data_IF_152596036840
#
_entry.id   IF_152596036840
#
_cell.length_a   1.000
_cell.length_b   1.000
_cell.length_c   1.000
_cell.angle_alpha   90.00
_cell.angle_beta   90.00
_cell.angle_gamma   90.00
#
_symmetry.space_group_name_H-M   'P 1'
#
loop_
_entity.id
_entity.type
_entity.pdbx_description
1 polymer ?
#
# COMPACT_ATOMS: atom_id res chain seq x y z
N UNK A 1 34.77 -6.61 19.76
CA UNK A 1 34.12 -7.01 20.57
C UNK A 1 33.00 -7.50 19.14
N UNK A 2 33.38 -8.61 18.24
CA UNK A 2 32.83 -8.76 17.25
C UNK A 2 31.57 -9.18 17.02
N UNK A 3 30.46 -9.39 18.11
CA UNK A 3 29.31 -9.39 17.96
C UNK A 3 28.60 -7.98 17.57
N UNK A 4 29.08 -7.41 18.72
CA UNK A 4 28.15 -6.01 18.76
C UNK A 4 28.42 -4.96 17.48
N UNK A 5 29.67 -5.05 17.24
CA UNK A 5 30.17 -4.94 15.73
C UNK A 5 29.49 -5.07 14.43
N UNK A 6 29.09 -6.50 14.00
CA UNK A 6 28.34 -7.22 13.50
C UNK A 6 26.80 -7.04 13.71
N UNK A 7 26.26 -6.80 14.84
CA UNK A 7 25.07 -5.96 14.84
C UNK A 7 24.77 -4.38 14.68
N UNK A 8 25.56 -3.91 14.97
CA UNK A 8 25.67 -2.39 14.57
C UNK A 8 25.88 -1.82 13.42
N UNK A 9 26.75 -2.91 12.44
CA UNK A 9 26.73 -2.94 10.95
C UNK A 9 25.92 -2.91 9.87
N UNK A 10 25.01 -4.41 10.86
CA UNK A 10 24.13 -4.78 9.82
C UNK A 10 22.74 -3.89 10.11
N UNK A 11 22.46 -3.10 11.48
CA UNK A 11 21.80 -1.95 11.66
C UNK A 11 21.65 -0.83 11.15
N UNK A 12 23.03 -0.36 10.92
CA UNK A 12 23.42 0.79 10.30
C UNK A 12 23.31 1.20 8.81
N UNK A 13 23.41 -0.81 8.00
CA UNK A 13 22.92 -0.93 6.73
C UNK A 13 21.43 -1.47 6.31
N UNK A 14 20.85 -1.49 7.56
CA UNK A 14 19.34 -1.48 7.02
C UNK A 14 18.53 0.14 7.07
N UNK A 15 19.27 1.17 8.53
CA UNK A 15 18.99 2.50 8.16
C UNK A 15 19.04 3.06 7.00
N UNK A 16 20.40 3.03 6.24
CA UNK A 16 20.71 3.44 5.07
C UNK A 16 19.95 3.13 3.74
N UNK A 17 19.62 1.83 3.84
CA UNK A 17 18.38 1.08 3.17
C UNK A 17 17.42 2.05 3.34
N UNK A 18 16.75 1.75 4.04
CA UNK A 18 15.22 2.61 4.71
C UNK A 18 15.26 4.06 4.31
N UNK A 19 16.45 4.90 4.56
CA UNK A 19 16.69 6.13 3.98
C UNK A 19 16.72 6.35 2.47
N UNK A 20 17.53 5.28 1.76
CA UNK A 20 17.71 5.58 0.47
C UNK A 20 16.63 5.16 -0.50
N UNK A 21 16.44 4.21 0.05
CA UNK A 21 15.54 3.15 -0.90
C UNK A 21 14.46 3.03 -0.52
N UNK A 22 13.46 3.22 -1.17
CA UNK A 22 11.45 3.07 -1.16
C UNK A 22 11.93 1.63 -0.02
N UNK A 23 11.51 1.39 0.83
CA UNK A 23 11.16 -0.09 1.79
C UNK A 23 9.81 -0.89 1.45
N UNK A 24 9.30 -0.29 1.07
CA UNK A 24 7.75 -0.43 0.16
C UNK A 24 7.91 -0.30 -1.12
N UNK A 25 8.15 -1.04 -1.93
CA UNK A 25 8.28 -0.87 -3.39
C UNK A 25 7.05 -0.21 -4.00
N UNK A 26 7.51 1.46 -4.58
CA UNK A 26 6.71 2.02 -4.97
C UNK A 26 5.69 1.64 -6.44
N UNK A 27 5.87 0.42 -6.99
CA UNK A 27 5.02 0.14 -7.66
C UNK A 27 3.86 -0.74 -6.59
N UNK A 28 4.24 -1.21 -5.95
CA UNK A 28 2.77 -1.69 -5.00
C UNK A 28 1.96 -0.57 -4.64
N UNK A 29 2.73 0.35 -3.96
CA UNK A 29 1.80 1.74 -3.71
C UNK A 29 1.11 2.00 -4.68
N UNK A 30 1.20 2.33 -5.75
CA UNK A 30 0.35 2.99 -7.07
C UNK A 30 -0.48 1.90 -7.50
N UNK A 31 -0.18 0.11 -7.88
CA UNK A 31 -0.57 -0.84 -8.39
C UNK A 31 -1.96 -0.69 -6.86
N UNK A 32 -1.85 -0.76 -5.72
CA UNK A 32 -2.58 -1.07 -4.47
C UNK A 32 -3.78 0.39 -4.90
N UNK A 33 -3.36 1.58 -5.37
CA UNK A 33 -4.36 2.94 -5.17
C UNK A 33 -4.74 2.68 -6.84
N UNK A 34 -4.57 2.53 -8.05
CA UNK A 34 -4.91 2.02 -9.04
C UNK A 34 -6.17 1.12 -9.13
N UNK A 35 -6.01 0.10 -8.43
CA UNK A 35 -7.21 -0.95 -8.18
C UNK A 35 -8.25 -0.24 -7.22
N UNK A 36 -7.81 1.06 -6.44
CA UNK A 36 -8.94 1.50 -5.41
C UNK A 36 -9.65 2.66 -5.83
N UNK A 37 -10.99 2.31 -5.94
CA UNK A 37 -11.91 2.90 -6.11
C UNK A 37 -13.11 3.49 -5.05
N UNK A 38 -13.20 5.25 -5.14
CA UNK A 38 -13.95 5.05 -4.42
C UNK A 38 -15.67 4.96 -4.57
N UNK A 39 -16.09 3.87 -3.92
CA UNK A 39 -17.61 3.70 -4.18
C UNK A 39 -18.54 4.13 -3.03
N UNK A 40 -19.87 4.75 -3.31
CA UNK A 40 -20.70 4.55 -2.34
C UNK A 40 -21.54 3.55 -1.82
N UNK A 41 -21.68 3.15 -0.50
CA UNK A 41 -22.20 2.02 -0.49
C UNK A 41 -22.95 2.72 1.02
N UNK A 42 -24.27 2.74 0.44
CA UNK A 42 -25.89 3.25 1.22
C UNK A 42 -25.28 4.89 1.23
N UNK A 43 -25.54 5.23 2.76
CA UNK A 43 -24.61 6.54 2.76
C UNK A 43 -23.26 7.11 3.54
N UNK A 44 -22.72 5.61 3.30
CA UNK A 44 -21.40 5.98 3.21
C UNK A 44 -20.27 5.98 2.21
N UNK A 45 -19.15 6.41 1.84
CA UNK A 45 -18.45 6.09 0.82
C UNK A 45 -16.86 5.76 1.59
N UNK A 46 -17.14 4.35 0.45
CA UNK A 46 -15.69 3.20 1.14
C UNK A 46 -14.50 3.18 -0.11
N UNK A 47 -13.60 2.77 0.08
CA UNK A 47 -12.60 2.95 -0.71
C UNK A 47 -12.98 1.16 -0.89
N UNK A 48 -13.08 0.68 -2.14
CA UNK A 48 -13.56 -0.45 -2.56
C UNK A 48 -12.95 -1.23 -4.00
N UNK A 49 -12.55 -2.22 -4.24
CA UNK A 49 -12.01 -2.82 -5.05
C UNK A 49 -12.84 -3.68 -5.91
N UNK A 50 -12.80 -2.84 -7.01
CA UNK A 50 -14.05 -3.73 -8.10
C UNK A 50 -13.72 -5.24 -8.65
N UNK A 51 -14.39 -6.14 -8.27
CA UNK A 51 -14.44 -7.73 -8.53
C UNK A 51 -15.87 -8.00 -9.78
N UNK A 52 -15.09 -8.55 -11.11
CA UNK A 52 -16.18 -9.06 -11.78
C UNK A 52 -17.39 -10.05 -11.12
N UNK A 53 -18.79 -9.14 -10.39
CA UNK A 53 -19.30 -10.27 -9.36
C UNK A 53 -20.18 -8.99 -8.59
N UNK A 54 -19.31 -8.18 -8.36
CA UNK A 54 -20.12 -7.49 -7.28
C UNK A 54 -21.60 -6.75 -7.72
N UNK A 55 -22.52 -6.78 -7.25
CA UNK A 55 -23.83 -6.42 -7.45
C UNK A 55 -23.97 -4.95 -7.93
N UNK A 56 -24.43 -4.43 -9.24
CA UNK A 56 -24.61 -2.98 -9.48
C UNK A 56 -24.90 -1.83 -8.38
N UNK A 57 -26.07 -2.61 -7.66
CA UNK A 57 -26.84 -1.82 -6.84
C UNK A 57 -26.32 -0.71 -6.09
N UNK A 58 -24.52 -1.06 -5.52
CA UNK A 58 -23.41 -0.45 -4.93
C UNK A 58 -22.55 0.63 -5.53
N UNK A 59 -22.83 0.59 -6.76
CA UNK A 59 -21.88 1.83 -7.21
C UNK A 59 -22.90 2.72 -7.97
N UNK A 60 -23.28 4.08 -7.79
CA UNK A 60 -23.19 5.18 -7.93
C UNK A 60 -22.53 5.31 -8.99
N UNK A 61 -22.97 5.54 -10.34
CA UNK A 61 -22.22 5.94 -11.44
C UNK A 61 -22.22 7.49 -10.98
N UNK A 62 -21.36 8.15 -10.62
CA UNK A 62 -21.14 9.51 -10.59
C UNK A 62 -20.08 9.89 -12.19
N UNK A 63 -21.15 10.04 -12.79
CA UNK A 63 -20.40 10.65 -14.28
C UNK A 63 -19.13 11.48 -14.33
#
# INVERSE_FOLDING_TARGET
MIVVETFAFVALGMLLFAKVLPLIPLFDVKEGMVFRHLIKVGRKTVPASIREGLPHRYYEKNH
#
